data_IF_561456504596
#
_entry.id   IF_561456504596
#
_cell.length_a   1.000
_cell.length_b   1.000
_cell.length_c   1.000
_cell.angle_alpha   90.00
_cell.angle_beta   90.00
_cell.angle_gamma   90.00
#
_symmetry.space_group_name_H-M   'P 1'
#
loop_
_entity.id
_entity.type
_entity.pdbx_description
1 polymer ?
#
# COMPACT_ATOMS: atom_id res chain seq x y z
N UNK A 1 -5.16 -1.74 13.59
CA UNK A 1 -3.91 -1.51 12.56
C UNK A 1 -3.81 -0.74 11.78
N UNK A 2 -2.40 0.19 11.63
CA UNK A 2 -2.07 1.70 10.94
C UNK A 2 -2.93 1.45 9.29
N UNK A 3 -3.15 0.43 8.69
CA UNK A 3 -3.14 0.00 7.04
C UNK A 3 -4.37 0.72 7.08
N UNK A 4 -5.63 0.19 8.10
CA UNK A 4 -6.93 0.17 7.86
C UNK A 4 -7.37 2.04 7.48
N UNK A 5 -6.67 2.09 8.28
CA UNK A 5 -6.95 3.75 7.63
C UNK A 5 -7.53 3.96 6.07
N UNK A 6 -6.97 3.51 5.09
CA UNK A 6 -6.91 3.78 3.89
C UNK A 6 -7.18 2.73 3.33
N UNK A 7 -7.75 1.33 3.77
CA UNK A 7 -8.03 0.40 3.18
C UNK A 7 -9.62 0.26 3.64
N UNK A 8 -9.95 0.40 5.34
CA UNK A 8 -11.31 0.33 5.34
C UNK A 8 -12.29 0.95 5.36
N UNK A 9 -13.58 1.06 5.02
CA UNK A 9 -14.73 1.81 5.45
C UNK A 9 -15.23 2.35 3.70
N UNK A 10 -16.56 2.53 4.16
CA UNK A 10 -17.25 2.99 2.33
C UNK A 10 -16.44 4.31 1.60
N UNK A 11 -16.21 5.13 2.75
CA UNK A 11 -15.26 6.43 2.00
C UNK A 11 -13.80 6.02 1.27
N UNK A 12 -13.34 4.82 1.64
CA UNK A 12 -11.64 4.50 1.29
C UNK A 12 -12.31 3.54 -0.15
N UNK A 13 -13.04 3.58 -0.36
CA UNK A 13 -13.47 2.76 -1.77
C UNK A 13 -12.40 2.92 -3.35
N UNK A 14 -12.58 4.69 -3.55
CA UNK A 14 -11.33 5.28 -4.70
C UNK A 14 -9.72 4.21 -3.99
N UNK A 15 -9.08 4.88 -2.70
CA UNK A 15 -8.01 3.76 -2.17
C UNK A 15 -8.26 2.45 -2.97
N UNK A 16 -8.88 1.82 -2.30
CA UNK A 16 -8.87 0.42 -2.50
C UNK A 16 -9.07 0.08 -4.25
N UNK A 17 -9.88 0.91 -4.78
CA UNK A 17 -9.43 0.91 -6.56
C UNK A 17 -7.91 0.55 -6.92
N UNK A 18 -7.60 1.71 -6.45
CA UNK A 18 -6.16 1.85 -6.60
C UNK A 18 -4.97 0.66 -6.33
N UNK A 19 -5.02 0.39 -5.19
CA UNK A 19 -4.77 -0.91 -4.66
C UNK A 19 -4.88 -2.35 -5.66
N UNK A 20 -6.06 -2.56 -5.59
CA UNK A 20 -6.38 -3.84 -6.86
C UNK A 20 -5.43 -3.32 -8.02
N UNK A 21 -5.50 -2.79 -8.78
CA UNK A 21 -4.90 -1.59 -9.89
C UNK A 21 -3.65 -2.44 -9.67
N UNK A 22 -2.50 -2.13 -8.47
CA UNK A 22 -1.39 -2.74 -8.37
C UNK A 22 -1.12 -4.31 -7.80
N UNK A 23 -2.31 -4.56 -8.27
CA UNK A 23 -2.34 -6.34 -8.04
C UNK A 23 -2.52 -7.09 -6.68
N UNK A 24 -3.05 -5.85 -5.66
CA UNK A 24 -3.55 -6.33 -4.29
C UNK A 24 -4.77 -7.23 -4.22
N UNK A 25 -4.89 -8.43 -3.98
CA UNK A 25 -5.58 -9.11 -4.14
C UNK A 25 -6.86 -9.21 -2.64
N UNK A 26 -7.76 -9.68 -2.72
CA UNK A 26 -8.76 -9.11 -1.62
C UNK A 26 -8.20 -9.99 -0.29
N UNK A 27 -7.15 -11.46 -0.20
CA UNK A 27 -6.69 -11.96 0.58
C UNK A 27 -5.64 -10.91 1.14
N UNK A 28 -5.11 -10.52 0.32
CA UNK A 28 -3.96 -9.47 0.82
C UNK A 28 -4.71 -8.51 1.42
N UNK A 29 -5.52 -7.78 1.01
CA UNK A 29 -6.27 -6.58 1.82
C UNK A 29 -6.45 -6.32 3.02
N UNK A 30 -6.04 -8.02 3.64
CA UNK A 30 -6.75 -7.89 5.32
C UNK A 30 -5.07 -8.52 5.89
N UNK A 31 -4.17 -8.42 5.60
CA UNK A 31 -2.98 -8.53 5.60
C UNK A 31 -2.25 -7.19 6.09
N UNK A 32 -1.09 -6.82 7.09
CA UNK A 32 -0.76 -5.67 7.26
C UNK A 32 0.25 -5.24 6.22
N UNK A 33 -0.36 -3.71 5.91
CA UNK A 33 0.96 -3.51 4.55
C UNK A 33 1.92 -2.75 5.03
N UNK A 34 3.38 -3.52 4.97
CA UNK A 34 4.66 -3.28 4.70
C UNK A 34 5.37 -1.87 4.00
N UNK A 35 5.19 -0.75 4.71
CA UNK A 35 6.53 0.05 3.60
C UNK A 35 7.39 -0.20 3.79
N UNK A 36 8.63 -0.55 2.19
CA UNK A 36 9.63 -0.63 2.35
C UNK A 36 10.64 0.72 1.66
N UNK A 37 11.04 1.39 2.29
CA UNK A 37 11.71 2.40 2.12
C UNK A 37 13.62 2.70 1.86
N UNK A 38 13.35 2.87 0.56
CA UNK A 38 14.85 2.05 0.06
C UNK A 38 15.59 3.76 -0.40
N UNK A 39 16.95 3.75 0.08
CA UNK A 39 17.77 5.61 -0.62
C UNK A 39 18.41 5.05 -1.52
N UNK A 40 17.89 4.53 -2.24
CA UNK A 40 18.98 4.17 -3.71
C UNK A 40 18.55 5.23 -4.11
N UNK A 41 20.19 5.87 -4.60
CA UNK A 41 19.80 6.90 -5.70
C UNK A 41 21.36 7.40 -6.77
N UNK A 42 21.66 7.51 -8.26
CA UNK A 42 22.46 8.05 -8.46
C UNK A 42 23.35 9.07 -8.38
N UNK A 43 22.73 9.75 -7.53
CA UNK A 43 23.71 10.54 -6.82
C UNK A 43 24.78 10.67 -6.26
N UNK A 44 24.76 9.70 -5.73
CA UNK A 44 25.76 8.78 -4.33
C UNK A 44 26.02 7.90 -4.80
N UNK A 45 27.59 7.40 -5.50
CA UNK A 45 27.67 5.83 -4.89
C UNK A 45 27.74 5.60 -3.75
N UNK A 46 26.84 4.58 -3.97
CA UNK A 46 26.51 3.54 -2.74
C UNK A 46 25.17 2.89 -2.35
#
# INVERSE_FOLDING_TARGET
>A
MRSETVKAGYQRAPNRALLRSLGVTDREMDQPFIGIANAYNNIVPG
#
